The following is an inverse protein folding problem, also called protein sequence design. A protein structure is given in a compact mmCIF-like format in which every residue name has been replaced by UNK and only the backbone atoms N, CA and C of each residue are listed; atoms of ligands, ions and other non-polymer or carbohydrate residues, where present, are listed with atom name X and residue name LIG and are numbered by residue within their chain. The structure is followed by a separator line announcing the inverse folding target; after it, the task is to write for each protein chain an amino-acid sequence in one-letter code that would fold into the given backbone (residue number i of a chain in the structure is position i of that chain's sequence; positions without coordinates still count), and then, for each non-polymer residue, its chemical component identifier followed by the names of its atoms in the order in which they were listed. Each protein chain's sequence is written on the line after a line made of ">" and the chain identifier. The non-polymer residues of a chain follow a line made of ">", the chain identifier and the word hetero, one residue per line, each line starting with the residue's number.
data_IF_041490463021
#
_entry.id   IF_041490463021
#
_cell.length_a   1.000
_cell.length_b   1.000
_cell.length_c   1.000
_cell.angle_alpha   90.00
_cell.angle_beta   90.00
_cell.angle_gamma   90.00
#
_symmetry.space_group_name_H-M   'P 1'
#
loop_
_entity.id
_entity.type
_entity.pdbx_description
1 polymer ?
#
# COMPACT_ATOMS: atom_id res chain seq x y z
N UNK A 1 -8.23 20.40 -6.08
CA UNK A 1 -8.85 20.41 -7.66
C UNK A 1 -7.50 20.93 -8.73
N UNK A 2 -7.21 22.01 -8.44
CA UNK A 2 -6.04 22.60 -9.22
C UNK A 2 -4.67 21.55 -9.24
N UNK A 3 -4.28 20.85 -8.07
CA UNK A 3 -3.47 19.82 -8.14
C UNK A 3 -3.83 18.30 -8.86
N UNK A 4 -5.16 18.23 -9.01
CA UNK A 4 -5.82 16.75 -9.67
C UNK A 4 -5.70 17.17 -10.92
N UNK A 5 -6.08 18.13 -11.79
CA UNK A 5 -5.54 17.82 -13.13
C UNK A 5 -3.99 17.87 -13.18
N UNK A 6 -2.91 18.39 -12.40
CA UNK A 6 -1.75 18.60 -12.38
C UNK A 6 -0.85 16.76 -12.73
N UNK A 7 -1.30 16.20 -12.16
CA UNK A 7 -1.01 15.08 -12.13
C UNK A 7 -0.97 14.29 -13.12
N UNK A 8 -2.39 14.62 -13.99
CA UNK A 8 -2.21 13.35 -15.16
C UNK A 8 -1.46 14.12 -16.12
N UNK A 9 -1.15 15.11 -16.30
CA UNK A 9 -0.12 16.46 -17.20
C UNK A 9 0.80 16.16 -16.77
N UNK A 10 1.46 15.89 -15.70
CA UNK A 10 2.99 15.91 -14.82
C UNK A 10 4.02 15.10 -15.76
N UNK A 11 4.30 15.75 -16.85
CA UNK A 11 5.44 14.77 -17.94
C UNK A 11 6.90 14.77 -17.01
N UNK A 12 6.75 14.89 -15.30
CA UNK A 12 7.77 14.18 -14.83
C UNK A 12 8.01 13.10 -13.82
N UNK A 13 6.64 12.58 -14.52
CA UNK A 13 6.07 11.27 -13.25
C UNK A 13 6.06 9.99 -14.85
N UNK A 14 7.08 9.05 -14.20
CA UNK A 14 7.29 7.74 -15.52
C UNK A 14 5.86 7.58 -15.94
N UNK A 15 5.18 7.06 -15.12
CA UNK A 15 3.53 6.62 -15.53
C UNK A 15 2.68 7.43 -16.49
N UNK A 16 2.84 8.82 -16.59
CA UNK A 16 2.51 9.48 -17.33
C UNK A 16 3.05 9.71 -18.71
N UNK A 17 4.80 9.53 -18.44
CA UNK A 17 5.30 9.55 -19.57
C UNK A 17 5.17 8.44 -20.98
N UNK A 18 5.40 7.28 -20.13
CA UNK A 18 5.01 6.11 -20.71
C UNK A 18 3.38 5.85 -21.13
N UNK A 19 2.54 6.34 -20.24
CA UNK A 19 1.10 6.46 -20.97
C UNK A 19 0.55 7.31 -22.29
N UNK A 20 1.70 8.52 -22.50
CA UNK A 20 1.45 9.16 -23.75
C UNK A 20 2.07 8.52 -24.91
N UNK A 21 3.46 7.74 -24.93
CA UNK A 21 4.04 7.01 -25.75
C UNK A 21 3.25 6.06 -25.69
N UNK A 22 2.57 5.34 -25.60
CA UNK A 22 1.94 4.00 -25.29
C UNK A 22 0.50 4.67 -25.94
N UNK A 23 0.00 5.66 -25.86
CA UNK A 23 -1.50 5.72 -26.39
C UNK A 23 -1.42 6.48 -27.99
N UNK A 24 -0.02 7.37 -28.40
CA UNK A 24 0.43 7.93 -29.57
C UNK A 24 0.41 6.09 -30.06
N UNK A 25 1.43 5.72 -29.72
CA UNK A 25 1.67 3.89 -30.36
C UNK A 25 0.28 3.54 -30.85
N UNK A 26 -0.78 3.34 -29.76
CA UNK A 26 -1.90 2.72 -30.01
C UNK A 26 -2.97 3.14 -30.92
N UNK A 27 -2.91 4.48 -31.06
CA UNK A 27 -3.29 5.35 -32.32
C UNK A 27 -2.96 5.32 -33.49
N UNK A 28 -1.48 5.47 -33.79
CA UNK A 28 -1.03 5.10 -34.97
C UNK A 28 -1.26 3.83 -35.31
N UNK A 29 -1.40 2.80 -34.52
CA UNK A 29 -1.85 1.58 -35.03
C UNK A 29 -3.80 1.85 -35.60
N UNK A 30 -4.16 1.78 -34.74
CA UNK A 30 -6.07 2.15 -34.94
C UNK A 30 -5.95 2.87 -36.61
N UNK A 31 -4.57 3.94 -36.78
CA UNK A 31 -5.39 4.50 -38.41
C UNK A 31 -4.65 3.55 -39.10
N UNK A 32 -3.54 2.80 -39.24
CA UNK A 32 -3.24 1.34 -39.64
C UNK A 32 -4.39 0.37 -40.11
N UNK A 33 -4.78 0.01 -39.12
CA UNK A 33 -5.64 -0.81 -39.44
C UNK A 33 -7.09 0.02 -39.99
N UNK A 34 -7.58 0.86 -40.51
CA UNK A 34 -8.30 1.92 -40.15
C UNK A 34 -9.38 1.24 -39.69
N UNK A 35 -9.48 1.91 -38.24
CA UNK A 35 -10.04 0.91 -37.37
C UNK A 35 -11.59 1.88 -37.64
N UNK A 36 -11.76 3.16 -38.11
CA UNK A 36 -13.22 3.24 -38.15
C UNK A 36 -14.18 2.75 -38.93
N UNK A 37 -13.66 2.27 -39.93
CA UNK A 37 -14.45 1.09 -40.73
C UNK A 37 -14.58 -0.30 -39.87
N UNK A 38 -13.18 -0.86 -39.07
CA UNK A 38 -13.61 -2.17 -38.42
C UNK A 38 -14.78 -2.00 -37.28
N UNK A 39 -14.85 -1.16 -37.18
CA UNK A 39 -15.93 -0.67 -36.18
C UNK A 39 -17.25 -0.81 -36.37
N UNK A 40 -17.72 0.05 -37.51
CA UNK A 40 -18.78 -0.56 -38.26
C UNK A 40 -18.94 -1.65 -38.87
N UNK A 41 -18.39 -2.85 -38.88
CA UNK A 41 -18.37 -3.91 -39.42
C UNK A 41 -17.95 -5.06 -38.41
N UNK A 42 -17.89 -4.40 -37.31
CA UNK A 42 -17.69 -5.25 -35.92
C UNK A 42 -18.29 -4.81 -34.61
N UNK A 43 -19.49 -4.39 -34.61
CA UNK A 43 -19.95 -3.32 -33.63
C UNK A 43 -20.16 -4.12 -32.69
N UNK A 44 -20.78 -5.46 -32.63
CA UNK A 44 -21.26 -6.44 -31.47
C UNK A 44 -19.44 -6.82 -30.99
N UNK A 45 -18.51 -6.98 -31.72
CA UNK A 45 -17.38 -7.64 -30.88
C UNK A 45 -16.36 -6.25 -30.24
N UNK A 46 -17.09 -5.31 -30.66
CA UNK A 46 -16.64 -3.82 -29.58
C UNK A 46 -17.24 -3.74 -28.74
N UNK A 47 -18.89 -4.03 -28.70
CA UNK A 47 -19.69 -3.94 -27.30
C UNK A 47 -19.78 -4.82 -26.19
N UNK A 48 -19.00 -6.03 -26.81
CA UNK A 48 -18.49 -7.40 -26.10
C UNK A 48 -16.89 -6.71 -25.44
N UNK A 49 -16.08 -6.38 -26.04
CA UNK A 49 -14.56 -5.87 -26.12
C UNK A 49 -15.12 -4.58 -24.83
N UNK A 50 -15.71 -3.62 -24.59
CA UNK A 50 -16.06 -2.66 -23.90
C UNK A 50 -16.79 -3.26 -22.57
N UNK A 51 -17.72 -4.15 -22.55
CA UNK A 51 -18.06 -4.71 -21.76
C UNK A 51 -17.37 -5.67 -20.85
N UNK A 52 -15.87 -6.52 -21.21
CA UNK A 52 -14.71 -7.25 -20.61
C UNK A 52 -13.94 -6.07 -20.06
N UNK A 53 -14.12 -4.30 -20.50
CA UNK A 53 -13.36 -3.78 -20.21
C UNK A 53 -13.76 -3.21 -18.60
N UNK A 54 -15.26 -2.92 -19.12
CA UNK A 54 -16.04 -2.50 -17.77
C UNK A 54 -15.51 -3.70 -16.52
N UNK A 55 -15.73 -4.64 -16.61
CA UNK A 55 -15.65 -5.69 -16.06
C UNK A 55 -14.18 -5.73 -14.94
N UNK A 56 -13.25 -5.37 -15.89
CA UNK A 56 -11.87 -5.04 -15.36
C UNK A 56 -11.72 -4.00 -14.55
N UNK A 57 -11.70 -3.15 -15.03
CA UNK A 57 -12.43 -2.23 -14.11
C UNK A 57 -12.84 -2.11 -12.69
N UNK A 58 -14.15 -2.81 -12.62
CA UNK A 58 -14.56 -2.40 -11.76
C UNK A 58 -13.85 -3.42 -10.62
N UNK A 59 -13.53 -4.80 -11.20
CA UNK A 59 -12.01 -5.81 -10.72
C UNK A 59 -10.78 -4.24 -9.95
N UNK A 60 -10.29 -3.60 -10.81
CA UNK A 60 -9.46 -2.62 -10.59
C UNK A 60 -9.69 -1.76 -8.92
N UNK A 61 -10.95 -1.26 -9.33
CA UNK A 61 -11.88 -0.53 -8.46
C UNK A 61 -11.18 -1.47 -6.94
N UNK A 62 -11.74 -2.74 -6.98
CA UNK A 62 -11.96 -3.64 -6.09
C UNK A 62 -10.59 -3.72 -5.50
N UNK A 63 -9.14 -3.76 -6.08
CA UNK A 63 -8.38 -3.50 -5.69
C UNK A 63 -7.52 -2.62 -5.24
N UNK A 64 -8.18 -1.17 -5.30
CA UNK A 64 -7.70 0.07 -5.06
C UNK A 64 -8.74 -0.06 -3.91
N UNK A 65 -9.56 -0.26 -3.31
CA UNK A 65 -10.39 -0.49 -2.21
C UNK A 65 -9.69 -1.31 -1.15
N UNK A 66 -9.37 -2.93 -1.57
CA UNK A 66 -8.55 -3.67 -0.76
C UNK A 66 -7.14 -3.11 -0.29
N UNK A 67 -6.58 -1.86 -1.46
CA UNK A 67 -5.30 -1.80 -0.84
C UNK A 67 -5.19 -0.75 0.30
N UNK A 68 -6.55 0.54 0.01
CA UNK A 68 -6.50 1.56 1.18
C UNK A 68 -6.87 0.99 2.45
N UNK A 69 -7.45 -0.45 2.69
CA UNK A 69 -7.85 -0.94 3.50
C UNK A 69 -6.38 -1.33 4.12
N UNK A 70 -5.83 -2.33 3.40
CA UNK A 70 -4.61 -3.08 3.72
C UNK A 70 -3.59 -1.92 4.19
N UNK A 71 -3.03 -0.69 3.69
CA UNK A 71 -2.09 0.17 4.05
C UNK A 71 -2.94 1.11 5.43
N UNK A 72 -4.00 0.99 5.54
CA UNK A 72 -4.93 1.20 7.12
C UNK A 72 -4.58 0.51 7.99
N UNK A 73 -4.81 -1.13 7.60
CA UNK A 73 -4.07 -2.03 8.78
C UNK A 73 -3.21 -2.57 9.06
N UNK A 74 -2.16 -1.73 8.22
CA UNK A 74 -0.78 -2.19 8.36
C UNK A 74 -0.09 -1.55 9.36
N UNK A 75 -0.70 -0.14 9.72
CA UNK A 75 0.09 1.17 10.53
C UNK A 75 -0.67 0.81 11.77
N UNK A 76 0.07 0.77 13.15
CA UNK A 76 -1.39 1.14 13.99
C UNK A 76 -1.29 2.71 14.59
N UNK A 77 -2.51 3.13 15.28
CA UNK A 77 -2.60 4.46 15.41
C UNK A 77 -1.34 5.15 15.92
N UNK A 78 -0.97 4.70 16.58
CA UNK A 78 0.53 5.18 17.45
C UNK A 78 2.07 5.66 16.38
N UNK A 79 1.92 4.92 15.25
CA UNK A 79 2.98 4.54 13.99
C UNK A 79 1.98 5.82 13.09
N UNK A 80 1.24 5.93 13.27
CA UNK A 80 -0.20 6.56 11.80
C UNK A 80 0.50 8.18 12.56
N UNK A 81 0.59 8.32 14.19
CA UNK A 81 0.66 9.72 14.67
C UNK A 81 2.17 10.03 14.15
N UNK A 82 3.15 9.36 14.49
CA UNK A 82 4.56 9.76 15.17
C UNK A 82 4.80 9.84 13.20
N UNK A 83 4.45 8.94 12.16
CA UNK A 83 4.66 9.36 10.54
C UNK A 83 4.05 10.82 10.52
N UNK A 84 2.77 11.44 11.10
CA UNK A 84 2.04 12.28 10.53
C UNK A 84 3.19 13.44 11.64
N UNK A 85 3.78 12.71 12.15
CA UNK A 85 4.68 14.17 13.96
C UNK A 85 5.85 14.66 12.63
N UNK A 86 6.85 13.82 11.84
CA UNK A 86 7.83 13.55 11.01
C UNK A 86 7.56 14.25 9.83
N UNK A 87 6.61 14.16 9.38
CA UNK A 87 5.57 15.05 8.25
C UNK A 87 4.55 15.07 7.73
N UNK A 88 4.04 16.42 8.33
CA UNK A 88 2.50 16.90 8.75
C UNK A 88 1.77 15.90 7.55
N UNK A 89 0.69 15.40 7.59
CA UNK A 89 -0.46 14.82 7.09
C UNK A 89 0.03 13.70 5.99
N UNK A 90 1.10 12.89 5.73
CA UNK A 90 2.43 12.44 5.36
C UNK A 90 1.11 10.88 4.57
N UNK A 91 0.49 10.57 5.78
CA UNK A 91 -0.23 9.51 6.22
C UNK A 91 -2.07 9.62 5.15
N UNK A 92 -2.53 10.44 5.86
CA UNK A 92 -3.51 10.76 4.99
C UNK A 92 -2.94 11.11 3.17
N UNK A 93 -2.02 11.20 3.13
CA UNK A 93 -1.95 11.68 1.62
C UNK A 93 -1.74 10.45 0.70
N UNK A 94 -1.25 9.40 1.23
CA UNK A 94 -1.11 8.60 0.94
C UNK A 94 -2.51 7.68 0.72
N UNK A 95 -3.35 7.47 1.68
CA UNK A 95 -4.77 7.33 1.19
C UNK A 95 -5.50 7.68 0.15
N UNK A 96 -5.23 8.95 0.36
CA UNK A 96 -5.85 10.22 -1.24
C UNK A 96 -5.32 9.90 -2.29
N UNK A 97 -4.08 8.77 -2.29
CA UNK A 97 -3.70 8.60 -3.77
C UNK A 97 -4.29 7.37 -4.09
N UNK A 98 -4.55 6.51 -2.96
CA UNK A 98 -6.01 5.21 -3.40
C UNK A 98 -7.10 6.11 -3.67
N UNK A 99 -7.54 6.91 -3.11
CA UNK A 99 -9.25 7.33 -3.12
C UNK A 99 -9.04 7.81 -4.88
N UNK A 100 -8.04 8.82 -4.92
CA UNK A 100 -8.22 9.33 -6.23
C UNK A 100 -7.74 8.19 -7.47
N UNK A 101 -7.19 7.15 -7.65
CA UNK A 101 -7.28 6.22 -8.19
C UNK A 101 -8.38 5.43 -8.17
N UNK A 102 -9.69 5.08 -7.35
CA UNK A 102 -10.34 4.73 -7.08
C UNK A 102 -11.75 5.63 -8.12
N UNK A 103 -11.63 6.86 -7.99
CA UNK A 103 -12.10 7.69 -8.87
C UNK A 103 -12.64 7.74 -9.85
N UNK A 104 -10.72 7.39 -10.32
CA UNK A 104 -10.51 8.01 -11.47
C UNK A 104 -11.19 6.60 -12.32
N UNK A 105 -10.85 5.73 -11.83
CA UNK A 105 -11.68 4.21 -12.38
C UNK A 105 -12.99 4.46 -12.38
N UNK A 106 -13.59 4.93 -11.72
CA UNK A 106 -15.08 5.20 -11.31
C UNK A 106 -15.71 6.09 -12.82
N UNK A 107 -14.63 6.93 -13.01
CA UNK A 107 -15.10 8.28 -14.11
C UNK A 107 -15.04 7.68 -15.65
N UNK A 108 -14.27 6.92 -15.40
CA UNK A 108 -13.54 5.93 -16.31
C UNK A 108 -14.77 4.63 -16.74
N UNK A 109 -15.05 3.72 -15.85
CA UNK A 109 -16.51 3.42 -15.55
C UNK A 109 -17.49 3.79 -16.32
N UNK A 110 -18.17 4.92 -16.02
CA UNK A 110 -19.14 6.11 -16.11
C UNK A 110 -19.03 6.16 -17.96
N UNK A 111 -17.89 6.87 -17.95
CA UNK A 111 -17.77 6.87 -19.62
C UNK A 111 -17.65 6.25 -20.75
N UNK A 112 -17.51 4.33 -20.36
CA UNK A 112 -17.55 3.26 -20.71
C UNK A 112 -19.07 3.18 -21.07
N UNK A 113 -19.71 2.57 -19.66
CA UNK A 113 -21.10 2.76 -19.93
C UNK A 113 -21.71 3.47 -20.99
N UNK A 114 -21.44 4.90 -20.92
CA UNK A 114 -21.89 6.04 -21.79
C UNK A 114 -21.71 5.82 -23.28
N UNK A 115 -20.61 5.45 -23.47
CA UNK A 115 -20.18 4.87 -24.96
C UNK A 115 -21.28 3.20 -25.11
N UNK A 116 -21.04 2.68 -24.37
CA UNK A 116 -21.85 1.47 -24.61
C UNK A 116 -23.36 1.82 -24.85
N UNK A 117 -24.02 2.33 -23.66
CA UNK A 117 -25.01 3.07 -24.45
C UNK A 117 -25.52 3.79 -25.95
N UNK A 118 -24.55 4.30 -25.91
CA UNK A 118 -24.55 5.37 -27.59
C UNK A 118 -24.43 4.53 -28.64
N UNK A 119 -23.73 2.75 -28.44
CA UNK A 119 -23.74 2.02 -29.53
C UNK A 119 -24.78 0.94 -29.20
N UNK A 120 -25.64 1.05 -28.22
CA UNK A 120 -26.89 0.37 -28.55
C UNK A 120 -27.92 1.54 -29.41
N UNK A 121 -27.92 2.32 -29.46
CA UNK A 121 -28.53 3.16 -30.52
C UNK A 121 -28.45 3.14 -31.82
N UNK A 122 -29.35 3.74 -32.87
CA UNK A 122 -28.36 4.17 -33.87
C UNK A 122 -27.74 5.59 -34.03
N UNK A 123 -27.53 6.00 -33.83
CA UNK A 123 -26.58 7.18 -33.30
C UNK A 123 -25.91 7.35 -34.85
N UNK A 124 -25.92 8.55 -35.28
CA UNK A 124 -24.97 8.76 -36.87
C UNK A 124 -23.47 8.37 -36.31
N UNK A 125 -23.33 7.47 -37.33
CA UNK A 125 -21.87 7.76 -36.72
C UNK A 125 -20.86 8.76 -37.14
N UNK A 126 -19.71 9.07 -36.04
CA UNK A 126 -19.31 10.61 -36.16
C UNK A 126 -18.32 10.75 -36.92
N UNK A 127 -18.37 12.38 -37.47
CA UNK A 127 -16.76 12.36 -38.56
C UNK A 127 -15.75 11.49 -37.96
N UNK A 128 -15.32 11.18 -39.16
CA UNK A 128 -13.70 10.17 -38.77
C UNK A 128 -12.61 10.68 -37.86
N UNK A 129 -12.40 12.29 -38.35
CA UNK A 129 -11.40 13.18 -37.09
C UNK A 129 -12.21 13.11 -35.78
N UNK A 130 -12.97 13.39 -35.71
CA UNK A 130 -13.79 13.50 -34.15
C UNK A 130 -13.88 12.11 -33.94
N UNK A 131 -14.00 10.98 -34.54
CA UNK A 131 -13.77 9.54 -34.28
C UNK A 131 -12.54 8.90 -33.23
N UNK A 132 -11.15 9.41 -34.12
CA UNK A 132 -9.84 9.15 -33.67
C UNK A 132 -8.89 10.40 -32.57
N UNK A 133 -10.26 11.29 -32.79
CA UNK A 133 -9.26 12.64 -31.21
C UNK A 133 -10.29 11.58 -29.96
N UNK A 134 -11.55 11.30 -30.00
CA UNK A 134 -12.14 11.19 -28.82
C UNK A 134 -11.47 9.55 -28.52
N UNK A 135 -11.41 8.86 -29.57
CA UNK A 135 -10.65 7.29 -29.11
C UNK A 135 -9.19 7.74 -28.82
N UNK A 136 -8.65 8.93 -28.78
CA UNK A 136 -7.12 8.63 -28.45
C UNK A 136 -7.77 9.20 -26.65
N UNK A 137 -8.32 10.06 -26.44
CA UNK A 137 -8.44 10.95 -24.79
C UNK A 137 -9.20 9.60 -24.31
N UNK A 138 -9.95 8.48 -24.76
CA UNK A 138 -10.73 7.67 -23.68
C UNK A 138 -9.34 6.27 -24.10
N UNK A 139 -8.47 5.96 -24.65
CA UNK A 139 -7.19 5.21 -25.00
C UNK A 139 -6.47 5.77 -24.06
N UNK A 140 -6.06 7.01 -23.86
CA UNK A 140 -5.07 7.85 -23.18
C UNK A 140 -5.47 7.34 -21.35
N UNK A 141 -6.75 7.60 -21.49
CA UNK A 141 -7.49 7.36 -19.88
C UNK A 141 -7.31 5.69 -19.36
N UNK A 142 -7.57 5.29 -20.16
CA UNK A 142 -7.63 3.90 -19.88
C UNK A 142 -6.29 3.31 -19.55
N UNK A 143 -5.18 3.68 -20.62
CA UNK A 143 -3.93 3.90 -20.38
C UNK A 143 -3.66 4.03 -19.02
N UNK A 144 -3.83 5.36 -18.78
CA UNK A 144 -3.36 6.00 -17.44
C UNK A 144 -3.59 5.32 -16.23
N UNK A 145 -4.64 4.91 -16.24
CA UNK A 145 -5.28 4.27 -15.17
C UNK A 145 -4.48 2.67 -15.11
N UNK A 146 -4.33 2.00 -16.17
CA UNK A 146 -3.14 0.92 -16.17
C UNK A 146 -2.26 1.11 -15.31
N UNK A 147 -1.48 2.10 -16.05
CA UNK A 147 0.39 2.73 -15.92
C UNK A 147 -0.26 3.03 -13.94
N UNK A 148 -0.70 4.12 -13.58
CA UNK A 148 -1.35 4.57 -12.20
C UNK A 148 -1.35 3.43 -11.43
N UNK A 149 -1.61 2.04 -11.35
CA UNK A 149 -2.36 0.86 -11.17
C UNK A 149 -1.18 0.61 -10.78
N UNK A 150 -0.44 0.43 -11.96
CA UNK A 150 0.81 -0.41 -11.53
C UNK A 150 1.90 0.47 -10.84
N UNK A 151 2.42 1.45 -10.92
CA UNK A 151 3.06 2.38 -9.87
C UNK A 151 2.53 2.44 -8.34
N UNK A 152 0.97 2.32 -7.82
CA UNK A 152 0.80 1.93 -6.90
C UNK A 152 1.03 1.07 -6.11
N UNK A 153 1.07 -0.15 -6.96
CA UNK A 153 1.27 -1.58 -6.56
C UNK A 153 2.73 -1.17 -6.10
N UNK A 154 4.06 -0.18 -6.54
CA UNK A 154 5.75 -0.38 -6.09
C UNK A 154 5.04 0.71 -5.07
N UNK A 155 4.73 1.49 -4.71
CA UNK A 155 4.36 2.11 -3.64
C UNK A 155 3.89 1.64 -2.35
N UNK A 156 2.59 0.24 -2.89
CA UNK A 156 2.37 -0.49 -1.69
C UNK A 156 3.36 -1.15 -0.84
N UNK A 157 4.27 -1.52 -1.74
CA UNK A 157 5.72 -2.69 -2.12
C UNK A 157 7.02 -1.79 -0.70
N UNK A 158 7.11 -0.56 -1.20
CA UNK A 158 7.43 0.34 -0.24
C UNK A 158 6.80 0.84 0.82
N UNK A 159 6.20 1.02 1.35
CA UNK A 159 5.27 0.94 2.93
C UNK A 159 5.50 -0.60 3.40
N UNK A 160 5.03 -1.55 2.85
CA UNK A 160 5.37 -2.56 3.34
C UNK A 160 7.05 -2.80 3.93
N UNK A 161 7.86 -2.54 3.66
CA UNK A 161 9.07 -2.70 3.66
C UNK A 161 9.29 -1.47 4.45
N UNK A 162 8.53 -0.33 5.15
CA UNK A 162 8.87 0.68 5.80
C UNK A 162 7.78 0.12 7.71
N UNK A 163 7.03 -0.49 7.24
CA UNK A 163 6.63 -1.47 8.11
C UNK A 163 7.45 -2.29 8.94
N UNK A 164 8.10 -3.34 7.73
CA UNK A 164 8.93 -4.16 8.62
C UNK A 164 10.37 -3.72 9.24
N UNK A 165 10.58 -1.83 8.79
CA UNK A 165 11.77 -1.28 9.38
C UNK A 165 11.21 -0.61 10.44
N UNK A 166 9.79 -0.36 11.04
CA UNK A 166 9.72 0.32 11.84
C UNK A 166 9.45 -1.18 13.14
N UNK A 167 9.19 -1.95 12.41
CA UNK A 167 8.92 -3.31 13.38
C UNK A 167 10.36 -3.43 14.27
N UNK A 168 11.53 -3.79 13.56
CA UNK A 168 12.52 -4.11 13.96
C UNK A 168 13.47 -2.98 14.61
N UNK A 169 13.12 -1.85 14.62
CA UNK A 169 13.01 -0.67 15.37
C UNK A 169 12.69 -0.83 16.40
N UNK A 170 11.35 -1.06 16.59
CA UNK A 170 10.31 -1.15 18.05
C UNK A 170 10.92 -2.28 18.78
N UNK A 171 11.92 -3.30 18.29
CA UNK A 171 12.00 -4.96 18.63
C UNK A 171 13.54 -3.93 19.13
N UNK A 172 13.95 -3.49 18.83
CA UNK A 172 15.56 -3.48 19.24
C UNK A 172 15.57 -1.92 20.38
N UNK A 173 14.30 -1.43 20.40
CA UNK A 173 14.04 -0.63 21.79
C UNK A 173 13.56 -0.89 22.64
N UNK A 174 12.80 -2.17 22.55
CA UNK A 174 11.85 -3.35 23.68
C UNK A 174 13.77 -3.74 24.25
N UNK A 175 14.24 -4.06 23.61
CA UNK A 175 15.32 -4.96 24.03
C UNK A 175 16.52 -4.38 24.83
N UNK A 176 16.58 -2.50 24.74
CA UNK A 176 17.64 -1.76 25.52
C UNK A 176 16.45 -1.73 26.94
N UNK A 177 15.40 -1.18 26.23
CA UNK A 177 14.48 -1.14 27.88
C UNK A 177 14.33 -2.07 28.81
N UNK A 178 14.23 -3.66 28.37
CA UNK A 178 14.32 -4.58 29.25
C UNK A 178 15.90 -4.74 29.72
N UNK A 179 16.65 -4.08 28.82
CA UNK A 179 18.41 -4.14 29.78
C UNK A 179 18.39 -3.01 30.28
N UNK A 180 17.95 -2.29 30.85
CA UNK A 180 17.76 -0.95 31.47
C UNK A 180 16.65 -1.38 32.88
N UNK A 181 16.02 -2.26 32.52
CA UNK A 181 15.07 -2.33 33.12
C UNK A 181 15.78 -3.93 34.37
N UNK A 182 16.30 -4.58 33.66
CA UNK A 182 17.49 -5.70 34.31
C UNK A 182 18.44 -5.03 35.07
N UNK A 183 18.84 -3.59 34.40
CA UNK A 183 20.02 -2.77 35.36
C UNK A 183 19.12 -2.24 36.79
N UNK A 184 18.32 -1.96 36.59
CA UNK A 184 17.33 -1.16 37.37
C UNK A 184 17.08 -2.07 38.80
N UNK A 185 16.28 -3.37 38.22
CA UNK A 185 16.42 -4.46 39.41
C UNK A 185 17.42 -4.58 39.77
N UNK A 186 18.52 -5.11 39.09
CA UNK A 186 20.01 -5.17 39.99
C UNK A 186 20.38 -4.03 40.60
N UNK A 187 20.25 -2.93 40.50
CA UNK A 187 20.60 -1.88 41.44
C UNK A 187 19.34 -2.14 42.61
N UNK A 188 18.68 -2.41 42.31
CA UNK A 188 17.19 -2.24 43.44
C UNK A 188 17.91 -3.46 44.57
N UNK A 189 17.74 -4.77 43.93
CA UNK A 189 18.97 -5.54 44.96
C UNK A 189 19.94 -5.46 45.45
N UNK A 190 21.08 -4.63 44.50
CA UNK A 190 21.85 -4.41 45.74
C UNK A 190 21.86 -3.63 46.85
N UNK A 191 20.50 -2.36 46.38
CA UNK A 191 20.33 -1.72 47.56
C UNK A 191 19.71 -2.41 48.99
N UNK A 192 18.88 -3.07 48.65
CA UNK A 192 17.99 -4.19 49.35
C UNK A 192 19.00 -4.99 50.70
N UNK A 193 19.67 -5.74 49.54
CA UNK A 193 20.55 -6.40 50.34
C UNK A 193 22.02 -5.97 51.44
N UNK A 194 22.26 -4.79 50.61
CA UNK A 194 23.49 -4.26 51.00
C UNK A 194 22.27 -3.06 52.62
N UNK A 195 21.76 -2.88 52.20
CA UNK A 195 20.74 -2.47 53.79
C UNK A 195 20.43 -3.18 54.85
N UNK A 196 20.46 -5.04 54.48
CA UNK A 196 20.39 -5.91 55.17
C UNK A 196 21.45 -6.45 55.83
N UNK A 197 22.68 -5.72 55.21
CA UNK A 197 23.67 -7.01 55.84
C UNK A 197 23.92 -8.08 54.77
N UNK A 198 23.35 -8.47 53.78
CA UNK A 198 23.53 -9.72 53.14
C UNK A 198 24.16 -9.87 51.51
N UNK A 199 24.61 -10.82 51.19
CA UNK A 199 25.00 -10.67 49.96
C UNK A 199 23.95 -10.71 48.86
N UNK A 200 23.98 -9.98 48.01
CA UNK A 200 23.09 -9.79 46.51
C UNK A 200 23.04 -10.97 46.08
N UNK A 201 23.90 -11.69 45.81
CA UNK A 201 23.91 -12.99 45.29
C UNK A 201 22.68 -13.87 45.98
N UNK A 202 22.41 -13.86 47.34
CA UNK A 202 21.18 -14.84 47.83
C UNK A 202 20.02 -14.47 47.26
N UNK A 203 19.73 -13.38 46.61
CA UNK A 203 18.35 -13.36 46.11
C UNK A 203 18.26 -13.83 44.99
N UNK A 204 19.52 -14.35 43.79
CA UNK A 204 19.43 -14.91 42.92
C UNK A 204 19.65 -16.25 42.83
N UNK A 205 19.62 -16.86 44.19
CA UNK A 205 20.35 -18.00 44.40
C UNK A 205 18.87 -18.60 45.37
N UNK A 206 18.06 -17.83 45.40
CA UNK A 206 16.29 -17.75 46.15
C UNK A 206 15.48 -17.93 45.04
N UNK A 207 15.82 -17.04 44.33
CA UNK A 207 15.15 -16.91 42.54
C UNK A 207 15.07 -18.11 41.83
N UNK A 208 16.47 -18.44 41.74
CA UNK A 208 16.78 -20.13 41.01
C UNK A 208 16.01 -21.52 41.57
N UNK A 209 15.78 -21.42 42.63
CA UNK A 209 15.73 -22.05 43.67
C UNK A 209 13.35 -22.49 43.54
N UNK A 210 13.30 -21.25 43.63
CA UNK A 210 11.68 -20.72 42.97
C UNK A 210 11.22 -21.36 41.51
N UNK A 211 12.54 -20.84 40.88
CA UNK A 211 12.17 -21.23 39.95
C UNK A 211 11.80 -23.25 39.10
N UNK A 212 13.84 -23.74 39.87
CA UNK A 212 13.79 -24.92 40.56
C UNK A 212 12.33 -25.75 40.69
N UNK A 213 11.69 -25.23 41.36
CA UNK A 213 10.64 -25.59 41.92
C UNK A 213 9.25 -25.64 41.73
N UNK A 214 9.26 -24.54 40.75
CA UNK A 214 8.31 -24.48 40.09
C UNK A 214 7.70 -25.34 38.73
N UNK A 215 6.83 -25.18 38.17
CA UNK A 215 6.09 -26.02 37.35
C UNK A 215 5.85 -25.34 35.59
N UNK A 216 6.98 -24.10 35.70
CA UNK A 216 6.78 -23.52 34.46
C UNK A 216 7.75 -24.64 32.91
N UNK A 217 6.80 -23.96 32.14
CA UNK A 217 6.95 -25.34 31.25
C UNK A 217 8.61 -24.41 30.57
N UNK A 218 9.37 -23.40 30.36
CA UNK A 218 10.46 -22.83 30.03
C UNK A 218 11.55 -23.01 31.40
N UNK A 219 11.31 -23.80 31.98
CA UNK A 219 12.24 -23.79 33.12
C UNK A 219 13.99 -23.89 32.75
N UNK A 220 14.17 -24.70 32.09
CA UNK A 220 15.37 -25.27 31.77
C UNK A 220 16.28 -24.06 31.27
N UNK A 221 15.75 -22.76 30.45
CA UNK A 221 16.06 -21.80 29.77
C UNK A 221 16.30 -20.71 30.99
N UNK A 222 15.09 -20.97 32.10
CA UNK A 222 15.23 -19.58 32.68
C UNK A 222 16.33 -20.21 33.95
N UNK A 223 16.51 -21.49 34.26
CA UNK A 223 17.66 -21.90 35.15
C UNK A 223 19.36 -21.70 34.69
N UNK A 224 19.43 -22.06 33.15
CA UNK A 224 20.34 -21.70 32.39
C UNK A 224 20.77 -20.42 32.29
N UNK A 225 20.03 -19.61 32.10
CA UNK A 225 20.06 -18.22 32.41
C UNK A 225 20.51 -17.16 33.51
N UNK A 226 19.50 -17.68 34.59
CA UNK A 226 20.27 -17.12 36.23
C UNK A 226 21.50 -17.62 36.34
N UNK A 227 22.17 -18.93 36.22
CA UNK A 227 23.16 -19.94 36.51
C UNK A 227 24.14 -18.87 35.72
N UNK A 228 24.13 -18.70 34.18
CA UNK A 228 25.08 -18.17 33.51
C UNK A 228 25.98 -16.15 33.52
N UNK A 229 24.36 -15.58 34.31
CA UNK A 229 24.58 -14.01 34.34
C UNK A 229 24.41 -13.51 35.75
N UNK A 230 23.77 -14.09 36.70
CA UNK A 230 24.18 -13.71 38.04
C UNK A 230 24.75 -14.46 39.20
N UNK A 231 25.28 -15.72 39.05
CA UNK A 231 25.92 -16.50 39.98
C UNK A 231 27.24 -16.75 39.55
#
# INVERSE_FOLDING_TARGET
>A
MKDFWKRKVNLKEPEVIKTVWCSVLFIVFLLLIDFHSVLLLNIESIKSLLLTLIGGLIGLLGVSIAGMAIALSMFTSKEIRTINDLQDNSFPEILKTFSHFAYDIVLCIIIFVGIFLLLLTNFPSPPVPIFYVVTFIISYYLLYILFYGWALLGNYVSLSCLRDTIGKIEATEKSKFDSFNELGLDQLVEIIYRSSGQESKSFYRALLQTVKNSSISQKEELIEYIEKRYL
#
